data_IF_140465927649
#
_entry.id   IF_140465927649
#
_cell.length_a   1.000
_cell.length_b   1.000
_cell.length_c   1.000
_cell.angle_alpha   90.00
_cell.angle_beta   90.00
_cell.angle_gamma   90.00
#
_symmetry.space_group_name_H-M   'P 1'
#
loop_
_entity.id
_entity.type
_entity.pdbx_description
1 polymer ?
#
# COMPACT_ATOMS: atom_id res chain seq x y z
N UNK A 1 -0.54 15.64 -8.12
CA UNK A 1 -0.17 15.61 -6.97
C UNK A 1 -0.37 16.83 -5.69
N UNK A 2 -1.14 16.34 -4.91
CA UNK A 2 -2.06 17.74 -3.84
C UNK A 2 -1.16 17.51 -3.26
N UNK A 3 -0.19 19.06 -2.75
CA UNK A 3 0.91 19.54 -1.66
C UNK A 3 -0.12 18.97 -0.62
N UNK A 4 -0.20 18.53 0.55
CA UNK A 4 -1.17 19.57 1.76
C UNK A 4 -0.18 19.35 2.77
N UNK A 5 0.12 19.95 3.56
CA UNK A 5 0.47 20.21 4.82
C UNK A 5 -0.01 19.22 5.83
N UNK A 6 -0.59 18.58 6.18
CA UNK A 6 -1.21 17.26 7.02
C UNK A 6 -1.25 16.02 6.12
N UNK A 7 -0.51 14.84 6.71
CA UNK A 7 -0.62 13.92 5.94
C UNK A 7 -2.07 13.00 5.88
N UNK A 8 -2.81 13.31 7.08
CA UNK A 8 -4.44 12.99 7.74
C UNK A 8 -5.29 13.36 5.95
N UNK A 9 -4.44 14.60 5.70
CA UNK A 9 -5.59 15.51 4.59
C UNK A 9 -5.20 14.92 3.22
N UNK A 10 -3.96 14.36 2.86
CA UNK A 10 -3.58 13.49 1.71
C UNK A 10 -3.90 12.33 1.50
N UNK A 11 -4.37 11.87 2.67
CA UNK A 11 -5.21 10.28 2.73
C UNK A 11 -6.49 10.41 2.09
N UNK A 12 -7.04 11.69 2.81
CA UNK A 12 -8.68 11.62 2.31
C UNK A 12 -8.72 12.12 1.16
N UNK A 13 -7.90 12.96 0.48
CA UNK A 13 -7.93 13.21 -1.14
C UNK A 13 -7.56 12.44 -1.56
N UNK A 14 -6.65 11.01 -1.06
CA UNK A 14 -6.43 9.82 -2.18
C UNK A 14 -7.88 9.01 -2.40
N UNK A 15 -8.08 8.80 -0.86
CA UNK A 15 -9.64 8.30 -1.26
C UNK A 15 -10.47 8.36 -1.68
N UNK A 16 -10.62 10.64 -2.05
CA UNK A 16 -11.51 10.92 -3.15
C UNK A 16 -11.36 10.40 -3.87
N UNK A 17 -9.97 11.08 -4.55
CA UNK A 17 -9.75 10.67 -5.90
C UNK A 17 -9.73 9.28 -6.23
N UNK A 18 -9.61 8.50 -5.72
CA UNK A 18 -9.75 6.60 -5.75
C UNK A 18 -11.26 6.69 -6.36
N UNK A 19 -12.02 7.02 -5.43
CA UNK A 19 -13.81 6.98 -5.73
C UNK A 19 -14.36 7.68 -6.84
N UNK A 20 -13.35 8.32 -7.53
CA UNK A 20 -13.63 8.63 -8.67
C UNK A 20 -13.05 8.44 -10.37
N UNK A 21 -11.72 8.51 -9.61
CA UNK A 21 -11.05 7.48 -11.38
C UNK A 21 -10.40 6.19 -10.57
N UNK A 22 -10.90 5.15 -9.81
CA UNK A 22 -10.65 3.95 -9.19
C UNK A 22 -9.38 3.33 -8.46
N UNK A 23 -8.24 4.27 -8.85
CA UNK A 23 -7.22 4.20 -7.79
C UNK A 23 -6.76 5.71 -7.55
N UNK A 24 -6.15 5.66 -6.18
CA UNK A 24 -5.75 6.35 -5.61
C UNK A 24 -4.61 6.31 -4.79
N UNK A 25 -3.59 7.64 -4.61
CA UNK A 25 -1.98 7.06 -4.29
C UNK A 25 -1.49 8.98 -3.53
N UNK A 26 -1.20 7.65 -2.01
CA UNK A 26 -0.90 9.04 -1.73
C UNK A 26 1.19 8.58 -1.16
N UNK A 27 1.68 9.72 -0.70
CA UNK A 27 3.21 9.37 -0.05
C UNK A 27 3.33 9.99 1.09
N UNK A 28 4.03 9.28 2.01
CA UNK A 28 4.58 9.81 2.97
C UNK A 28 5.65 9.80 3.48
N UNK A 29 6.56 10.16 4.57
CA UNK A 29 7.18 9.86 4.89
C UNK A 29 7.12 9.12 6.37
N UNK A 30 8.06 7.71 6.43
CA UNK A 30 7.89 6.61 7.70
C UNK A 30 8.30 7.43 9.24
N UNK A 31 7.77 6.95 9.89
CA UNK A 31 7.20 7.93 11.23
C UNK A 31 5.70 8.00 11.50
N UNK A 32 5.48 9.61 12.03
CA UNK A 32 4.29 10.03 12.71
C UNK A 32 3.26 10.33 11.84
N UNK A 33 4.64 10.56 10.09
CA UNK A 33 3.56 11.30 9.14
C UNK A 33 2.88 10.08 8.48
N UNK A 34 3.39 8.98 8.26
CA UNK A 34 2.57 7.39 8.20
C UNK A 34 1.80 6.67 8.71
N UNK A 35 2.21 7.08 10.37
CA UNK A 35 1.27 6.35 11.36
C UNK A 35 -0.12 7.31 11.20
N UNK A 36 0.08 8.52 11.31
CA UNK A 36 -1.24 9.52 10.89
C UNK A 36 -2.42 9.41 10.07
N UNK A 37 -1.87 8.76 8.91
CA UNK A 37 -2.67 8.17 7.88
C UNK A 37 -3.20 6.99 8.26
N UNK A 38 -3.10 6.19 9.23
CA UNK A 38 -3.58 4.94 9.39
C UNK A 38 -4.76 4.88 9.02
N UNK A 39 -5.59 5.90 9.96
CA UNK A 39 -7.11 6.47 10.09
C UNK A 39 -8.06 6.61 8.55
N UNK A 40 -7.13 7.17 7.46
CA UNK A 40 -7.49 6.85 6.60
C UNK A 40 -7.48 5.71 5.45
N UNK A 41 -6.59 5.18 5.82
CA UNK A 41 -5.95 3.51 5.18
C UNK A 41 -6.90 2.73 5.82
N UNK A 42 -7.12 2.81 7.11
CA UNK A 42 -7.83 1.69 7.55
C UNK A 42 -9.69 2.07 6.88
N UNK A 43 -9.76 3.18 6.92
CA UNK A 43 -11.47 3.80 6.53
C UNK A 43 -11.44 3.46 4.81
N UNK A 44 -10.42 3.58 3.49
CA UNK A 44 -10.16 3.25 2.56
C UNK A 44 -10.54 1.19 2.90
N UNK A 45 -9.86 0.72 3.54
CA UNK A 45 -10.03 -0.72 3.48
C UNK A 45 -11.02 -0.89 3.99
N UNK A 46 -12.10 -0.48 5.20
CA UNK A 46 -13.33 -0.73 5.34
C UNK A 46 -14.15 -0.57 3.63
N UNK A 47 -14.08 0.89 3.47
CA UNK A 47 -15.22 1.07 2.08
C UNK A 47 -14.05 0.45 1.16
N UNK A 48 -13.81 -0.70 1.13
CA UNK A 48 -13.04 -1.43 -0.46
C UNK A 48 -12.31 -0.70 -0.99
N UNK A 49 -12.08 0.81 -0.76
CA UNK A 49 -11.20 1.99 -1.58
C UNK A 49 -9.69 0.92 -2.02
N UNK A 50 -9.89 0.46 -3.42
CA UNK A 50 -8.34 0.94 -4.39
C UNK A 50 -7.29 1.92 -3.77
N UNK A 51 -6.38 1.98 -3.32
CA UNK A 51 -5.38 3.01 -2.45
C UNK A 51 -4.30 2.84 -2.53
N UNK A 52 -3.35 3.02 -2.85
CA UNK A 52 -1.64 3.46 -2.78
C UNK A 52 -1.37 3.81 -1.36
N UNK A 53 -0.64 3.46 -0.59
CA UNK A 53 0.60 4.50 -0.17
C UNK A 53 1.97 3.97 0.16
N UNK A 54 2.55 4.89 -0.28
CA UNK A 54 3.88 5.31 -0.84
C UNK A 54 4.31 5.35 0.25
N UNK A 55 5.81 4.62 1.38
CA UNK A 55 5.99 5.58 2.77
C UNK A 55 7.81 5.40 2.30
N UNK A 56 8.11 6.79 2.02
CA UNK A 56 9.90 6.65 2.12
C UNK A 56 10.17 6.52 3.25
N UNK A 57 11.16 6.05 3.53
CA UNK A 57 11.75 5.32 5.03
C UNK A 57 13.56 5.45 5.00
N UNK A 58 14.14 4.74 5.43
CA UNK A 58 15.47 4.75 6.31
C UNK A 58 15.83 3.70 5.22
N UNK A 59 17.33 4.58 4.78
CA UNK A 59 17.84 3.45 4.32
C UNK A 59 18.83 2.15 4.59
N UNK A 60 18.59 1.08 4.01
CA UNK A 60 18.51 -0.41 4.65
C UNK A 60 19.96 -0.55 5.34
N UNK A 61 20.82 0.11 4.69
CA UNK A 61 22.49 0.16 5.55
C UNK A 61 21.89 0.61 6.91
N UNK A 62 21.16 1.87 7.49
CA UNK A 62 20.56 2.45 8.54
C UNK A 62 20.28 1.16 9.71
N UNK A 63 19.07 0.23 9.07
CA UNK A 63 18.15 -0.94 9.59
C UNK A 63 19.06 -1.71 10.24
N UNK A 64 19.64 -1.66 9.35
CA UNK A 64 20.61 -3.11 9.49
C UNK A 64 21.21 -2.84 10.97
N UNK A 65 21.45 -1.82 11.66
CA UNK A 65 22.49 -1.08 12.55
C UNK A 65 21.60 -0.61 13.84
N UNK A 66 21.14 -1.90 14.59
CA UNK A 66 20.78 -1.66 15.50
C UNK A 66 21.08 -0.57 16.94
N UNK A 67 21.92 0.59 16.38
CA UNK A 67 22.68 1.65 17.37
C UNK A 67 22.33 2.95 16.77
N UNK A 68 21.52 2.94 15.63
CA UNK A 68 21.18 3.96 15.16
C UNK A 68 19.96 4.61 15.50
N UNK A 69 19.61 5.20 16.91
CA UNK A 69 18.00 5.77 17.44
C UNK A 69 17.58 7.13 16.32
N UNK A 70 17.02 6.95 15.35
CA UNK A 70 16.79 7.88 14.26
C UNK A 70 15.34 8.36 14.74
N UNK A 71 15.93 9.73 14.44
CA UNK A 71 14.34 10.82 14.77
C UNK A 71 13.10 10.13 13.95
N UNK A 72 12.07 10.05 14.71
CA UNK A 72 10.72 9.34 13.83
C UNK A 72 10.65 8.40 13.96
N UNK A 73 11.05 7.45 14.82
CA UNK A 73 11.05 5.83 15.50
C UNK A 73 10.66 5.79 16.42
N UNK A 74 10.36 4.88 17.29
CA UNK A 74 10.14 4.41 18.67
C UNK A 74 11.18 4.38 19.69
N UNK A 75 12.39 4.22 18.98
CA UNK A 75 13.85 4.32 19.99
C UNK A 75 13.86 2.64 20.68
N UNK A 76 12.93 1.73 19.28
CA UNK A 76 13.34 0.23 20.18
C UNK A 76 13.71 -0.60 19.22
N UNK A 77 14.72 0.16 18.18
CA UNK A 77 15.42 -0.89 17.50
C UNK A 77 14.31 -2.09 16.46
N UNK A 78 13.37 -1.16 16.17
CA UNK A 78 12.09 -1.38 15.74
C UNK A 78 11.56 -0.68 14.25
N UNK A 79 12.44 -0.47 13.36
CA UNK A 79 12.22 0.17 12.16
C UNK A 79 10.88 -0.35 11.27
N UNK A 80 10.59 -1.55 11.66
CA UNK A 80 9.30 -2.11 10.99
C UNK A 80 7.90 -2.00 11.63
N UNK A 81 7.89 -0.80 13.23
CA UNK A 81 6.88 -1.02 13.77
C UNK A 81 5.58 -0.28 13.27
N UNK A 82 5.84 0.19 12.50
CA UNK A 82 4.71 1.74 11.72
C UNK A 82 4.03 0.77 10.58
N UNK A 83 4.90 -0.04 9.65
CA UNK A 83 4.25 -0.83 9.20
C UNK A 83 3.36 -2.25 9.75
N UNK A 84 4.16 -2.82 10.69
CA UNK A 84 3.28 -3.32 11.22
C UNK A 84 2.14 -3.26 11.72
N UNK A 85 1.68 -2.05 12.18
CA UNK A 85 0.45 -1.46 12.65
C UNK A 85 -0.18 -1.28 11.52
N UNK A 86 0.29 -0.96 10.21
CA UNK A 86 -0.84 -1.08 9.39
C UNK A 86 -1.32 -2.24 8.37
N UNK A 87 -0.33 -3.44 8.75
CA UNK A 87 -0.74 -4.69 8.63
C UNK A 87 -2.39 -5.60 8.55
N UNK A 88 -2.74 -4.66 9.54
CA UNK A 88 -4.10 -5.41 10.06
C UNK A 88 -5.29 -4.72 9.00
N UNK A 89 -4.55 -3.54 8.22
CA UNK A 89 -5.82 -2.69 7.58
C UNK A 89 -5.50 -2.64 5.94
N UNK A 90 -4.44 -3.50 5.28
CA UNK A 90 -3.86 -3.44 4.12
C UNK A 90 -4.15 -4.57 3.60
N UNK A 91 -4.48 -4.73 2.48
CA UNK A 91 -4.78 -5.92 1.55
C UNK A 91 -3.56 -6.12 1.51
N UNK A 92 -2.27 -6.03 1.31
CA UNK A 92 -0.86 -6.36 0.63
C UNK A 92 0.36 -5.17 1.30
N UNK A 93 1.73 -5.82 1.66
CA UNK A 93 2.66 -4.76 2.11
C UNK A 93 3.82 -5.13 1.68
N UNK A 94 4.39 -4.07 0.90
CA UNK A 94 6.04 -4.54 0.24
C UNK A 94 7.20 -3.54 1.00
N UNK A 95 8.47 -3.96 0.82
CA UNK A 95 9.37 -3.33 0.77
C UNK A 95 10.31 -3.34 0.37
N UNK A 96 10.83 -2.63 -0.50
CA UNK A 96 11.75 -2.78 -1.89
C UNK A 96 13.16 -2.81 -1.20
N UNK A 97 13.66 -4.30 -1.24
CA UNK A 97 14.82 -4.32 -0.67
C UNK A 97 15.69 -4.48 -1.26
N UNK A 98 15.35 -4.73 -2.85
CA UNK A 98 16.36 -5.87 -3.59
C UNK A 98 15.79 -5.02 -5.02
N UNK A 99 16.96 -4.58 -5.55
CA UNK A 99 16.30 -3.67 -6.66
C UNK A 99 16.08 -4.36 -8.19
N UNK A 100 16.68 -5.86 -8.04
CA UNK A 100 16.23 -6.77 -9.16
C UNK A 100 14.78 -7.47 -9.10
N UNK A 101 14.13 -7.35 -7.74
CA UNK A 101 13.08 -7.49 -7.76
C UNK A 101 11.66 -6.84 -7.53
N UNK A 102 12.77 -5.52 -7.30
CA UNK A 102 11.85 -4.07 -7.38
C UNK A 102 10.18 -4.18 -8.52
N UNK A 103 10.85 -4.04 -9.66
CA UNK A 103 9.34 -3.96 -10.44
C UNK A 103 8.12 -5.24 -10.49
N UNK A 104 8.76 -6.10 -9.77
CA UNK A 104 7.50 -7.42 -9.90
C UNK A 104 6.76 -7.27 -8.58
N UNK A 105 7.79 -6.67 -7.33
CA UNK A 105 6.89 -6.20 -6.27
C UNK A 105 5.89 -5.50 -6.25
N UNK A 106 6.28 -4.28 -7.15
CA UNK A 106 5.18 -3.47 -7.36
C UNK A 106 4.34 -3.86 -7.86
N UNK A 107 4.65 -4.02 -9.09
CA UNK A 107 3.36 -5.26 -10.02
C UNK A 107 2.25 -5.75 -8.79
N UNK A 108 3.10 -7.08 -8.36
CA UNK A 108 2.51 -7.71 -7.23
C UNK A 108 1.12 -7.01 -6.43
N UNK A 109 1.78 -6.06 -5.79
CA UNK A 109 0.83 -4.98 -4.78
C UNK A 109 0.17 -3.98 -5.54
N UNK A 110 0.29 -3.48 -6.80
CA UNK A 110 -0.96 -3.16 -7.61
C UNK A 110 -1.83 -3.68 -7.98
N UNK A 111 -1.90 -5.11 -8.49
CA UNK A 111 -2.30 -6.16 -8.66
C UNK A 111 -2.80 -6.13 -7.56
N UNK A 112 -2.80 -6.30 -6.36
CA UNK A 112 -3.28 -7.20 -5.17
C UNK A 112 -4.64 -5.83 -4.78
N UNK A 113 -3.85 -4.65 -4.90
CA UNK A 113 -4.79 -3.11 -4.40
C UNK A 113 -6.28 -2.87 -5.35
N UNK A 114 -5.48 -3.75 -6.64
CA UNK A 114 -6.79 -3.62 -7.62
C UNK A 114 -8.11 -4.40 -7.69
N UNK A 115 -7.56 -5.59 -7.66
CA UNK A 115 -8.11 -6.96 -7.77
C UNK A 115 -9.07 -7.12 -6.38
N UNK A 116 -8.64 -6.83 -4.74
CA UNK A 116 -9.48 -6.78 -3.97
C UNK A 116 -9.80 -5.61 -3.37
N UNK A 117 -9.76 -4.78 -4.26
CA UNK A 117 -10.26 -3.04 -3.81
C UNK A 117 -9.78 -2.76 -2.59
N UNK A 118 -8.78 -3.61 -1.80
CA UNK A 118 -7.89 -3.12 -0.64
C UNK A 118 -6.79 -1.56 -0.67
N UNK A 119 -6.50 -0.73 0.51
CA UNK A 119 -5.66 -0.54 0.17
C UNK A 119 -4.13 -1.06 0.59
N UNK A 120 -3.05 -0.43 0.05
CA UNK A 120 -1.87 -1.84 0.01
C UNK A 120 -0.77 -0.33 0.46
N UNK A 121 0.63 -1.00 0.80
CA UNK A 121 1.41 -0.63 1.80
C UNK A 121 3.09 -0.70 0.79
N UNK A 122 3.61 0.35 0.34
CA UNK A 122 4.95 0.16 -0.72
C UNK A 122 5.93 1.06 0.11
N UNK A 123 6.74 0.37 0.71
CA UNK A 123 7.87 0.99 1.77
C UNK A 123 9.12 0.89 0.78
N UNK A 124 9.78 1.82 0.68
CA UNK A 124 10.89 2.45 -0.38
C UNK A 124 12.07 2.91 0.78
N UNK A 125 13.26 2.36 1.01
CA UNK A 125 14.03 3.24 1.69
C UNK A 125 14.72 3.43 0.45
N UNK A 126 15.27 5.10 1.61
CA UNK A 126 15.84 6.20 0.89
C UNK A 126 17.68 5.74 0.17
N UNK A 127 18.14 4.43 0.10
CA UNK A 127 19.25 4.24 -0.74
C UNK A 127 18.47 3.03 -2.03
N UNK A 128 17.13 2.96 -1.73
CA UNK A 128 16.96 2.38 -2.62
C UNK A 128 15.73 3.08 -3.93
N UNK A 129 15.46 4.24 -3.48
CA UNK A 129 14.69 5.14 -4.69
C UNK A 129 15.65 5.30 -5.32
N UNK A 130 16.95 5.48 -5.65
CA UNK A 130 17.56 6.03 -6.64
C UNK A 130 18.13 4.64 -7.66
N UNK A 131 17.64 3.98 -6.98
CA UNK A 131 18.20 2.24 -7.65
C UNK A 131 17.93 2.55 -8.87
N UNK A 132 18.87 1.61 -9.92
CA UNK A 132 17.90 1.43 -11.60
C UNK A 132 17.61 0.04 -11.67
N UNK A 133 16.60 -0.04 -11.49
CA UNK A 133 15.51 -1.62 -12.02
C UNK A 133 15.67 -1.78 -13.52
N UNK A 134 15.16 -2.63 -13.95
CA UNK A 134 15.29 -3.12 -15.57
C UNK A 134 13.61 -2.99 -15.96
N UNK A 135 13.82 -2.07 -17.11
CA UNK A 135 12.85 -1.19 -17.43
C UNK A 135 11.53 -2.17 -18.57
N UNK A 136 12.20 -3.46 -18.74
CA UNK A 136 11.33 -4.34 -19.81
C UNK A 136 10.17 -4.17 -19.30
N UNK A 137 9.34 -4.63 -17.42
CA UNK A 137 8.44 -4.64 -17.42
C UNK A 137 7.29 -3.69 -17.65
N UNK A 138 7.64 -2.69 -18.00
CA UNK A 138 7.40 -1.01 -18.84
C UNK A 138 6.71 -1.04 -19.93
N UNK A 139 7.24 -2.26 -20.64
CA UNK A 139 6.84 -2.06 -22.04
C UNK A 139 5.18 -3.19 -22.39
N UNK A 140 4.73 -3.54 -21.48
CA UNK A 140 3.48 -4.07 -20.71
C UNK A 140 2.74 -3.29 -20.08
N UNK A 141 1.26 -3.65 -20.58
CA UNK A 141 0.19 -3.03 -19.47
C UNK A 141 0.51 -3.81 -18.26
N UNK A 142 0.07 -3.79 -16.85
CA UNK A 142 0.03 -4.59 -15.69
C UNK A 142 -1.57 -5.05 -15.83
N UNK A 143 -1.89 -6.53 -16.01
CA UNK A 143 -2.75 -7.45 -16.45
C UNK A 143 -3.62 -7.02 -14.93
N UNK A 144 -4.91 -6.08 -15.08
CA UNK A 144 -5.86 -5.33 -14.05
C UNK A 144 -6.93 -6.72 -14.12
N UNK A 145 -7.04 -7.60 -15.16
CA UNK A 145 -8.33 -8.87 -14.73
C UNK A 145 -8.74 -9.27 -13.35
N UNK A 146 -9.90 -9.36 -13.51
CA UNK A 146 -10.49 -9.98 -11.83
C UNK A 146 -10.10 -11.37 -12.68
N UNK A 147 -9.80 -12.24 -11.43
CA UNK A 147 -10.21 -13.80 -11.59
C UNK A 147 -11.46 -14.21 -11.54
N UNK A 148 -11.87 -15.34 -12.52
CA UNK A 148 -12.84 -15.90 -12.67
C UNK A 148 -13.35 -16.34 -11.24
N UNK A 149 -15.02 -15.82 -11.10
CA UNK A 149 -15.38 -16.16 -10.15
C UNK A 149 -15.75 -17.59 -9.89
N UNK A 150 -15.43 -18.62 -8.56
CA UNK A 150 -16.00 -19.72 -8.78
C UNK A 150 -18.25 -19.69 -8.71
N UNK A 151 -18.33 -20.32 -9.53
CA UNK A 151 -19.73 -20.99 -9.64
C UNK A 151 -20.21 -21.14 -8.31
N UNK A 152 -19.81 -21.95 -7.83
CA UNK A 152 -20.61 -22.41 -6.85
C UNK A 152 -20.32 -21.57 -5.73
N UNK A 153 -19.73 -20.66 -5.22
CA UNK A 153 -19.78 -19.31 -4.53
C UNK A 153 -20.93 -18.48 -5.11
N UNK A 154 -20.62 -18.15 -6.18
CA UNK A 154 -21.77 -17.30 -6.69
C UNK A 154 -23.18 -17.66 -6.96
N UNK A 155 -23.16 -19.01 -7.12
CA UNK A 155 -24.85 -19.52 -7.11
C UNK A 155 -25.07 -19.59 -5.62
N UNK A 156 -24.31 -20.01 -4.42
CA UNK A 156 -24.11 -20.00 -2.97
C UNK A 156 -24.94 -18.80 -2.85
N UNK A 157 -24.15 -17.10 -3.13
CA UNK A 157 -24.29 -16.18 -2.73
C UNK A 157 -25.98 -15.59 -3.21
N UNK A 158 -26.10 -15.35 -4.70
CA UNK A 158 -27.16 -15.59 -5.06
C UNK A 158 -28.69 -16.33 -4.62
N UNK A 159 -28.66 -17.76 -4.27
CA UNK A 159 -28.99 -18.35 -3.57
C UNK A 159 -29.88 -17.57 -1.96
N UNK A 160 -28.64 -17.47 -1.52
CA UNK A 160 -28.49 -16.19 -0.02
C UNK A 160 -29.31 -15.08 -0.47
N UNK A 161 -29.36 -14.55 -1.50
CA UNK A 161 -30.19 -12.82 -1.56
C UNK A 161 -31.80 -13.17 -1.68
N UNK A 162 -32.09 -14.46 -2.65
CA UNK A 162 -33.44 -14.72 -3.55
C UNK A 162 -34.25 -15.91 -3.01
N UNK A 163 -34.04 -15.84 -0.95
CA UNK A 163 -34.69 -16.34 -0.01
C UNK A 163 -36.25 -15.50 -0.25
N UNK A 164 -36.90 -16.24 -0.37
CA UNK A 164 -38.68 -15.57 -0.24
C UNK A 164 -38.72 -15.23 1.01
N UNK A 165 -38.63 -14.20 1.64
CA UNK A 165 -39.68 -14.06 2.82
C UNK A 165 -40.97 -14.79 3.50
#
# INVERSE_FOLDING_TARGET
MCHNPYDTTTGYAADSYARVKGIGAMVTTGGVGELSSINTHAGAYSEHITMVHIVGSPALSIRGNRKFNMHRTLGNDDYDVFKNMFKAVSGDQVTLNDASRTPEQIDHVLKICWVSNRPVDIDIPADMANKVVDRSKLSSHLDLSYPVSDKNQETKALGAFVKPR
#
